data_IF_755786533068
#
_entry.id   IF_755786533068
#
_cell.length_a   1.000
_cell.length_b   1.000
_cell.length_c   1.000
_cell.angle_alpha   90.00
_cell.angle_beta   90.00
_cell.angle_gamma   90.00
#
_symmetry.space_group_name_H-M   'P 1'
#
loop_
_entity.id
_entity.type
_entity.pdbx_description
1 polymer ?
#
# COMPACT_ATOMS: atom_id res chain seq x y z
N UNK A 1 11.95 -20.96 -18.83
CA UNK A 1 10.63 -19.50 -19.06
C UNK A 1 10.04 -18.76 -17.59
N UNK A 2 10.59 -17.26 -17.97
CA UNK A 2 10.39 -16.57 -16.52
C UNK A 2 9.25 -15.85 -17.19
N UNK A 3 8.34 -16.55 -15.80
CA UNK A 3 7.40 -15.88 -15.40
C UNK A 3 7.61 -14.58 -14.95
N UNK A 4 6.86 -13.72 -15.83
CA UNK A 4 6.93 -12.26 -15.38
C UNK A 4 5.84 -12.18 -14.41
N UNK A 5 5.81 -11.74 -13.09
CA UNK A 5 5.78 -12.28 -12.07
C UNK A 5 4.64 -10.83 -11.11
N UNK A 6 4.38 -9.96 -12.34
CA UNK A 6 3.86 -8.81 -11.91
C UNK A 6 2.52 -8.69 -13.08
N UNK A 7 1.63 -9.23 -13.47
CA UNK A 7 0.11 -8.54 -14.07
C UNK A 7 -0.49 -9.01 -13.23
N UNK A 8 -1.17 -8.10 -12.63
CA UNK A 8 -2.04 -8.19 -11.30
C UNK A 8 -3.78 -8.99 -11.70
N UNK A 9 -3.82 -9.86 -10.95
CA UNK A 9 -5.02 -10.73 -10.99
C UNK A 9 -5.93 -9.71 -11.71
N UNK A 10 -7.13 -10.48 -12.15
CA UNK A 10 -8.29 -9.70 -12.76
C UNK A 10 -9.49 -9.38 -11.49
N UNK A 11 -8.74 -9.89 -10.46
CA UNK A 11 -9.27 -8.97 -9.15
C UNK A 11 -8.34 -8.22 -8.83
N UNK A 12 -7.38 -7.48 -8.84
CA UNK A 12 -6.92 -6.80 -8.53
C UNK A 12 -6.81 -5.63 -9.19
N UNK A 13 -7.35 -6.04 -10.39
CA UNK A 13 -7.51 -5.01 -11.16
C UNK A 13 -8.98 -3.65 -10.82
N UNK A 14 -9.76 -4.90 -10.33
CA UNK A 14 -11.06 -3.85 -9.50
C UNK A 14 -10.69 -3.26 -8.43
N UNK A 15 -9.46 -3.71 -8.03
CA UNK A 15 -9.58 -2.75 -6.86
C UNK A 15 -8.42 -1.53 -7.00
N UNK A 16 -8.13 -1.43 -8.37
CA UNK A 16 -7.05 -0.36 -8.79
C UNK A 16 -8.17 1.03 -9.68
N UNK A 17 -9.28 0.23 -10.11
CA UNK A 17 -10.18 1.08 -10.29
C UNK A 17 -10.79 2.05 -9.52
N UNK A 18 -11.06 1.58 -8.06
CA UNK A 18 -12.16 2.61 -7.22
C UNK A 18 -11.09 3.02 -6.44
N UNK A 19 -10.83 4.00 -5.69
CA UNK A 19 -10.22 4.50 -4.64
C UNK A 19 -10.20 4.29 -3.08
N UNK A 20 -11.93 3.33 -3.06
CA UNK A 20 -12.05 2.18 -2.25
C UNK A 20 -10.79 1.02 -1.80
N UNK A 21 -11.10 0.65 -3.54
CA UNK A 21 -10.32 -0.60 -3.84
C UNK A 21 -8.85 -0.54 -3.89
N UNK A 22 -7.95 0.66 -3.96
CA UNK A 22 -6.66 1.31 -4.14
C UNK A 22 -5.79 1.41 -2.26
N UNK A 23 -6.98 1.54 -1.57
CA UNK A 23 -6.92 1.41 -0.10
C UNK A 23 -6.86 0.25 0.11
N UNK A 24 -7.76 -0.55 -0.24
CA UNK A 24 -8.02 -1.98 -0.01
C UNK A 24 -6.89 -2.88 -0.19
N UNK A 25 -6.34 -2.86 -1.78
CA UNK A 25 -5.20 -3.38 -2.27
C UNK A 25 -3.79 -2.96 -1.41
N UNK A 26 -3.63 -1.64 -0.95
CA UNK A 26 -2.66 -0.91 -0.08
C UNK A 26 -2.64 -2.14 0.95
N UNK A 27 -3.17 -2.35 1.93
CA UNK A 27 -3.80 -2.96 3.29
C UNK A 27 -3.52 -4.50 3.21
N UNK A 28 -3.84 -5.37 1.81
CA UNK A 28 -3.88 -6.53 1.19
C UNK A 28 -2.20 -7.08 1.15
N UNK A 29 -1.81 -5.80 0.18
CA UNK A 29 -0.15 -5.68 0.37
C UNK A 29 0.80 -5.75 1.26
N UNK A 30 0.62 -4.68 2.32
CA UNK A 30 0.78 -4.81 3.81
C UNK A 30 0.88 -5.76 4.59
N UNK A 31 -0.12 -6.35 4.26
CA UNK A 31 -0.47 -7.57 5.31
C UNK A 31 -0.51 -9.30 4.78
N UNK A 32 0.19 -8.62 2.90
CA UNK A 32 0.59 -10.18 2.93
C UNK A 32 1.85 -10.57 2.96
N UNK A 33 3.37 -9.04 2.88
CA UNK A 33 4.37 -8.81 2.92
C UNK A 33 4.65 -9.19 4.17
N UNK A 34 3.72 -8.86 5.28
CA UNK A 34 4.37 -8.92 6.84
C UNK A 34 3.02 -9.79 7.79
N UNK A 35 2.83 -10.98 6.68
CA UNK A 35 2.06 -11.60 7.22
C UNK A 35 2.70 -12.89 9.05
N UNK A 36 4.33 -12.81 8.36
CA UNK A 36 5.00 -12.97 9.79
C UNK A 36 5.55 -12.26 10.79
N UNK A 37 5.26 -11.18 10.71
CA UNK A 37 5.85 -10.40 11.55
C UNK A 37 4.64 -9.49 12.86
N UNK A 38 3.91 -10.35 13.49
CA UNK A 38 2.73 -9.63 13.85
C UNK A 38 3.17 -7.83 14.36
N UNK A 39 4.51 -7.58 15.28
CA UNK A 39 4.56 -6.44 16.37
C UNK A 39 5.00 -5.48 14.45
N UNK A 40 5.85 -5.69 13.75
CA UNK A 40 6.04 -5.21 12.54
C UNK A 40 5.09 -4.61 11.65
N UNK A 41 4.26 -5.41 11.78
CA UNK A 41 2.72 -4.52 11.01
C UNK A 41 2.53 -3.40 11.28
N UNK A 42 2.13 -3.03 12.74
CA UNK A 42 2.08 -1.79 13.73
C UNK A 42 2.86 -0.77 13.64
N UNK A 43 3.93 -0.89 13.39
CA UNK A 43 5.63 -0.16 12.94
C UNK A 43 5.33 0.12 11.17
N UNK A 44 5.12 -0.93 10.61
CA UNK A 44 4.74 -0.28 9.28
C UNK A 44 3.54 0.56 8.71
N UNK A 45 2.50 0.33 9.80
CA UNK A 45 1.41 0.84 9.17
C UNK A 45 1.28 2.79 9.83
N UNK A 46 2.37 3.05 11.17
CA UNK A 46 3.00 3.83 11.27
C UNK A 46 3.51 4.59 10.97
N UNK A 47 4.45 3.68 9.98
CA UNK A 47 5.90 4.57 9.12
C UNK A 47 5.21 4.99 7.80
N UNK A 48 3.86 4.27 7.34
CA UNK A 48 3.20 5.04 5.84
C UNK A 48 2.65 5.67 6.01
N UNK A 49 1.77 6.07 7.43
CA UNK A 49 1.39 7.39 8.23
C UNK A 49 2.11 8.55 8.40
N UNK A 50 3.38 7.83 8.93
CA UNK A 50 4.10 9.22 9.35
C UNK A 50 4.48 9.66 7.31
N UNK A 51 4.90 8.99 6.42
CA UNK A 51 5.42 9.21 4.93
C UNK A 51 4.34 9.84 4.52
N UNK A 52 2.72 9.53 4.60
CA UNK A 52 1.59 10.46 4.19
C UNK A 52 1.77 11.81 5.25
N UNK A 53 1.75 11.87 6.32
CA UNK A 53 1.73 13.28 6.77
C UNK A 53 2.94 14.22 6.58
N UNK A 54 4.38 13.94 6.08
CA UNK A 54 5.34 14.37 5.15
C UNK A 54 4.79 14.84 3.99
N UNK A 55 4.43 14.00 2.69
CA UNK A 55 4.10 14.41 1.88
C UNK A 55 3.04 15.80 2.01
N UNK A 56 1.98 15.35 2.45
CA UNK A 56 0.95 16.26 2.41
C UNK A 56 1.33 17.58 3.54
N UNK A 57 2.24 17.68 4.12
CA UNK A 57 3.45 19.07 4.62
C UNK A 57 4.28 19.55 3.71
N UNK A 58 4.55 18.51 2.78
CA UNK A 58 5.65 19.37 1.57
C UNK A 58 4.50 20.14 0.54
N UNK A 59 3.59 19.16 0.18
CA UNK A 59 2.80 19.84 -0.83
C UNK A 59 2.09 21.42 -0.31
N UNK A 60 1.72 21.30 0.81
CA UNK A 60 1.13 22.51 1.49
C UNK A 60 2.26 23.05 1.87
N UNK A 61 3.78 23.19 2.19
CA UNK A 61 4.84 24.22 2.10
C UNK A 61 5.44 24.36 0.51
N UNK A 62 5.01 23.89 -0.59
CA UNK A 62 5.51 24.14 -1.58
C UNK A 62 4.15 24.86 -2.88
N UNK A 63 3.15 24.92 -2.45
CA UNK A 63 1.98 26.28 -2.73
C UNK A 63 2.43 27.45 -2.24
#
# INVERSE_FOLDING_TARGET
MTESKHTPSCENRRYIETPVGLRKLTEDIIDKNFSGFGDERGSMRRLINVQRELRCMKEVMTD
#
